data_IF_991989319878
#
_entry.id   IF_991989319878
#
_cell.length_a   1.000
_cell.length_b   1.000
_cell.length_c   1.000
_cell.angle_alpha   90.00
_cell.angle_beta   90.00
_cell.angle_gamma   90.00
#
_symmetry.space_group_name_H-M   'P 1'
#
loop_
_entity.id
_entity.type
_entity.pdbx_description
1 polymer ?
#
# COMPACT_ATOMS: atom_id res chain seq x y z
N UNK A 1 -8.53 36.86 12.75
CA UNK A 1 -8.87 35.85 14.03
C UNK A 1 -10.01 34.66 12.63
N UNK A 2 -8.09 33.45 12.68
CA UNK A 2 -8.47 32.20 12.09
C UNK A 2 -9.28 30.91 13.17
N UNK A 3 -10.36 31.07 13.41
CA UNK A 3 -11.50 30.37 13.43
C UNK A 3 -10.64 29.18 13.50
N UNK A 4 -10.68 28.13 14.72
CA UNK A 4 -10.06 26.53 14.55
C UNK A 4 -11.32 26.14 13.16
N UNK A 5 -10.75 25.48 12.30
CA UNK A 5 -11.47 24.75 10.91
C UNK A 5 -12.03 23.11 11.81
N UNK A 6 -13.20 23.10 11.72
CA UNK A 6 -13.05 21.62 12.12
C UNK A 6 -13.49 21.17 11.01
N UNK A 7 -12.65 19.67 10.65
CA UNK A 7 -12.29 18.93 9.57
C UNK A 7 -13.40 18.39 9.81
N UNK A 8 -14.80 18.30 8.83
CA UNK A 8 -15.74 17.64 8.90
C UNK A 8 -15.87 16.89 6.96
N UNK A 9 -15.68 15.54 7.17
CA UNK A 9 -15.71 14.30 6.11
C UNK A 9 -17.30 14.40 5.08
N UNK A 10 -17.03 15.19 4.35
CA UNK A 10 -18.19 15.16 2.91
C UNK A 10 -18.75 14.08 2.35
N UNK A 11 -19.72 14.28 2.05
CA UNK A 11 -19.99 12.88 1.32
C UNK A 11 -19.18 13.09 -0.36
N UNK A 12 -18.38 14.04 -0.62
CA UNK A 12 -17.86 14.27 -1.38
C UNK A 12 -16.41 13.51 -1.51
N UNK A 13 -15.95 13.73 -0.51
CA UNK A 13 -14.48 12.97 0.21
C UNK A 13 -15.19 11.26 -0.14
N UNK A 14 -15.56 11.02 0.37
CA UNK A 14 -16.31 9.75 0.33
C UNK A 14 -16.00 9.14 -1.24
N UNK A 15 -16.82 9.93 -2.20
CA UNK A 15 -16.82 9.22 -3.09
C UNK A 15 -15.51 9.53 -3.88
N UNK A 16 -14.76 10.58 -3.64
CA UNK A 16 -13.50 10.75 -4.52
C UNK A 16 -12.68 9.43 -3.78
N UNK A 17 -12.47 9.37 -2.63
CA UNK A 17 -11.62 8.04 -1.86
C UNK A 17 -12.20 6.54 -3.14
N UNK A 18 -13.71 6.57 -2.92
CA UNK A 18 -13.51 5.25 -3.79
C UNK A 18 -13.55 5.49 -5.32
N UNK A 19 -13.14 6.42 -5.62
CA UNK A 19 -13.03 7.09 -7.02
C UNK A 19 -11.21 7.19 -7.05
N UNK A 20 -10.97 7.18 -6.17
CA UNK A 20 -9.21 7.20 -5.99
C UNK A 20 -9.05 5.57 -5.68
N UNK A 21 -9.48 4.71 -5.31
CA UNK A 21 -9.02 3.62 -4.71
C UNK A 21 -9.31 2.38 -6.12
N UNK A 22 -10.61 2.64 -7.05
CA UNK A 22 -10.69 2.44 -8.00
C UNK A 22 -9.56 2.77 -9.00
N UNK A 23 -9.63 3.77 -9.49
CA UNK A 23 -8.29 4.28 -10.59
C UNK A 23 -7.45 3.90 -9.72
N UNK A 24 -6.92 3.51 -8.71
CA UNK A 24 -5.40 3.45 -8.58
C UNK A 24 -5.33 2.04 -8.76
N UNK A 25 -6.47 1.01 -8.37
CA UNK A 25 -6.38 -0.75 -8.96
C UNK A 25 -6.86 -0.97 -10.13
N UNK A 26 -7.48 -0.05 -10.87
CA UNK A 26 -7.89 0.02 -12.44
C UNK A 26 -6.78 0.46 -13.24
N UNK A 27 -5.85 1.06 -12.75
CA UNK A 27 -4.92 1.40 -13.53
C UNK A 27 -3.57 0.54 -13.71
N UNK A 28 -3.36 -0.20 -12.84
CA UNK A 28 -2.82 -1.35 -12.77
C UNK A 28 -3.05 -2.65 -13.90
N UNK A 29 -4.62 -3.21 -13.88
CA UNK A 29 -4.86 -3.52 -14.73
C UNK A 29 -5.28 -3.16 -16.13
N UNK A 30 -5.67 -2.24 -16.06
CA UNK A 30 -5.16 -1.45 -17.40
C UNK A 30 -3.95 -1.36 -18.38
N UNK A 31 -3.03 -1.23 -17.65
CA UNK A 31 -1.50 -0.83 -18.08
C UNK A 31 -0.98 -2.71 -18.20
N UNK A 32 -1.45 -3.79 -17.56
CA UNK A 32 -1.09 -5.01 -17.98
C UNK A 32 -1.43 -5.38 -19.25
N UNK A 33 -2.73 -5.32 -20.02
CA UNK A 33 -2.43 -5.54 -21.77
C UNK A 33 -1.70 -4.65 -22.28
N UNK A 34 -1.53 -3.28 -22.20
CA UNK A 34 -0.63 -2.44 -23.09
C UNK A 34 0.76 -3.22 -22.99
N UNK A 35 1.51 -3.41 -21.87
CA UNK A 35 2.63 -4.19 -21.33
C UNK A 35 2.87 -5.31 -22.17
N UNK A 36 1.42 -5.90 -21.97
CA UNK A 36 1.76 -7.43 -23.26
C UNK A 36 1.53 -7.41 -24.20
N UNK A 37 1.40 -6.01 -24.91
CA UNK A 37 1.22 -6.32 -26.04
C UNK A 37 2.26 -5.97 -26.67
N UNK A 38 3.41 -4.77 -25.68
CA UNK A 38 4.26 -4.44 -26.76
C UNK A 38 5.66 -4.81 -25.91
N UNK A 39 5.47 -5.77 -24.70
CA UNK A 39 7.28 -5.56 -24.01
C UNK A 39 7.35 -7.42 -24.45
N UNK A 40 8.74 -7.39 -24.37
CA UNK A 40 8.95 -8.87 -24.71
C UNK A 40 8.48 -9.92 -22.88
N UNK A 41 8.50 -10.97 -22.92
CA UNK A 41 8.28 -11.54 -21.33
C UNK A 41 9.10 -11.51 -20.77
N UNK A 42 10.58 -11.34 -21.21
CA UNK A 42 11.55 -10.88 -20.23
C UNK A 42 11.54 -9.36 -19.58
N UNK A 43 11.22 -8.56 -20.32
CA UNK A 43 10.90 -7.08 -20.01
C UNK A 43 9.94 -6.96 -18.99
N UNK A 44 8.86 -7.64 -19.30
CA UNK A 44 7.57 -8.12 -18.37
C UNK A 44 8.02 -7.71 -16.98
N UNK A 45 8.80 -9.19 -16.95
CA UNK A 45 9.22 -9.72 -15.72
C UNK A 45 10.22 -8.97 -15.19
N UNK A 46 11.01 -7.96 -15.95
CA UNK A 46 12.30 -6.88 -15.62
C UNK A 46 11.42 -5.94 -15.14
N UNK A 47 10.40 -5.11 -15.57
CA UNK A 47 9.39 -4.54 -15.24
C UNK A 47 8.83 -4.69 -13.97
N UNK A 48 7.75 -5.56 -13.42
CA UNK A 48 7.62 -6.41 -11.83
C UNK A 48 8.67 -6.53 -11.25
N UNK A 49 10.30 -6.63 -11.35
CA UNK A 49 11.40 -6.06 -10.24
C UNK A 49 11.39 -4.98 -10.28
N UNK A 50 11.86 -3.74 -11.03
CA UNK A 50 11.58 -2.97 -11.16
C UNK A 50 10.71 -2.32 -9.91
N UNK A 51 9.44 -2.58 -10.29
CA UNK A 51 7.85 -2.32 -9.44
C UNK A 51 8.31 -2.64 -7.98
N UNK A 52 9.29 -3.70 -7.74
CA UNK A 52 9.48 -5.61 -6.40
C UNK A 52 10.42 -3.45 -5.87
N UNK A 53 11.40 -3.49 -6.23
CA UNK A 53 12.47 -2.31 -5.65
C UNK A 53 11.81 -1.11 -5.44
N UNK A 54 10.89 -0.75 -6.29
CA UNK A 54 10.15 0.92 -6.05
C UNK A 54 8.94 0.45 -4.30
N UNK A 55 8.32 -0.53 -4.38
CA UNK A 55 7.41 -1.25 -3.65
C UNK A 55 8.84 -1.38 -2.39
N UNK A 56 10.09 -2.04 -2.43
CA UNK A 56 11.18 -1.63 -1.02
C UNK A 56 11.45 -0.40 -0.89
N UNK A 57 11.70 0.47 -1.37
CA UNK A 57 12.14 1.63 -1.55
C UNK A 57 11.05 2.69 -0.45
N UNK A 58 10.21 2.29 -0.69
CA UNK A 58 8.75 2.53 -0.42
C UNK A 58 8.45 2.18 1.51
N UNK A 59 9.08 1.24 1.65
CA UNK A 59 9.36 1.03 3.39
C UNK A 59 9.67 1.93 3.66
N UNK A 60 11.02 2.82 3.53
CA UNK A 60 11.88 3.77 3.94
C UNK A 60 10.87 5.19 4.60
N UNK A 61 9.45 4.66 3.69
CA UNK A 61 8.03 6.05 4.68
C UNK A 61 8.17 5.75 6.29
N UNK A 62 8.37 4.40 6.35
CA UNK A 62 7.91 4.27 8.10
C UNK A 62 6.90 4.96 8.43
N UNK A 63 5.22 4.86 7.81
CA UNK A 63 4.54 5.62 8.32
C UNK A 63 4.48 7.45 8.80
N UNK A 64 5.39 7.72 8.21
CA UNK A 64 5.91 9.23 8.11
C UNK A 64 4.10 10.09 7.91
N UNK A 65 4.17 9.74 6.50
CA UNK A 65 2.60 10.44 5.99
C UNK A 65 1.69 10.33 6.93
N UNK A 66 1.25 8.95 7.47
CA UNK A 66 0.36 9.15 9.09
C UNK A 66 0.67 9.67 9.58
N UNK A 67 1.51 9.77 10.61
CA UNK A 67 1.92 10.89 11.77
C UNK A 67 2.05 12.04 11.27
N UNK A 68 2.48 12.72 9.61
CA UNK A 68 2.76 14.05 9.87
C UNK A 68 1.48 14.45 9.21
N UNK A 69 0.47 13.53 8.64
CA UNK A 69 -0.59 14.24 8.71
C UNK A 69 -1.71 14.77 9.64
N UNK A 70 -1.26 13.66 11.05
CA UNK A 70 -2.05 14.51 12.21
C UNK A 70 -1.52 15.42 12.53
N UNK A 71 -0.18 15.47 12.64
CA UNK A 71 0.79 16.95 13.40
C UNK A 71 0.21 17.60 12.43
N UNK A 72 -0.17 17.91 10.82
CA UNK A 72 -0.15 18.85 10.37
C UNK A 72 -2.02 19.39 10.87
N UNK A 73 -2.85 18.54 11.29
CA UNK A 73 -4.01 18.43 11.39
C UNK A 73 -4.17 19.49 13.34
N UNK A 74 -3.36 18.94 14.10
CA UNK A 74 -3.49 19.31 15.34
C UNK A 74 -2.75 20.92 15.10
N UNK A 75 -2.03 21.09 14.18
CA UNK A 75 -1.91 22.63 14.18
C UNK A 75 -2.81 23.16 13.44
N UNK A 76 -3.61 23.39 12.66
CA UNK A 76 -5.05 23.31 11.98
C UNK A 76 -5.60 23.65 13.40
N UNK A 77 -5.83 22.72 14.05
CA UNK A 77 -6.52 22.41 15.33
C UNK A 77 -6.00 23.02 16.13
N UNK A 78 -5.38 24.30 16.32
CA UNK A 78 -4.72 25.63 17.11
C UNK A 78 -3.62 24.95 18.42
N UNK A 79 -3.16 23.37 18.01
CA UNK A 79 -1.96 23.04 19.35
C UNK A 79 -1.12 23.76 19.02
N UNK A 80 -0.12 24.18 19.72
CA UNK A 80 0.84 25.09 20.25
C UNK A 80 2.17 24.17 20.63
N UNK A 81 2.14 23.30 20.85
CA UNK A 81 3.04 21.96 20.84
C UNK A 81 2.69 20.61 20.66
N UNK A 82 3.31 20.06 20.12
CA UNK A 82 3.17 18.47 19.49
C UNK A 82 4.10 17.40 20.73
N UNK A 83 3.59 16.37 20.67
CA UNK A 83 4.17 15.42 21.99
C UNK A 83 4.55 14.18 21.08
N UNK A 84 5.06 13.09 21.53
CA UNK A 84 5.04 11.90 21.41
C UNK A 84 3.85 11.26 20.66
N UNK A 85 2.83 11.42 21.83
CA UNK A 85 1.76 10.73 21.75
C UNK A 85 0.42 11.67 21.50
N UNK A 86 0.92 12.79 20.41
CA UNK A 86 -0.40 13.80 20.23
C UNK A 86 -0.08 14.87 20.28
N UNK A 87 -0.43 15.94 20.91
CA UNK A 87 -0.48 17.00 21.14
C UNK A 87 -0.85 18.13 22.60
N UNK A 88 -0.27 18.49 22.82
CA UNK A 88 -0.43 19.33 24.72
C UNK A 88 -1.93 19.86 24.34
N UNK A 89 -3.20 18.91 25.01
CA UNK A 89 -4.38 19.78 24.61
C UNK A 89 -4.62 20.74 25.92
N UNK A 90 -3.86 20.91 26.83
CA UNK A 90 -3.57 22.10 27.83
C UNK A 90 -3.73 23.15 27.09
N UNK A 91 -2.82 23.50 25.77
CA UNK A 91 -2.13 24.54 24.86
C UNK A 91 -3.19 24.74 23.88
N UNK A 92 -4.39 23.92 23.80
CA UNK A 92 -5.53 24.21 22.04
C UNK A 92 -5.94 25.53 22.91
N UNK A 93 -5.91 26.43 21.75
CA UNK A 93 -6.28 28.02 22.40
C UNK A 93 -7.42 28.35 20.92
N UNK A 94 -7.92 27.70 20.18
CA UNK A 94 -8.51 27.80 19.06
C UNK A 94 -7.78 28.65 18.03
N UNK A 95 -6.94 28.99 18.03
CA UNK A 95 -5.74 29.94 16.59
C UNK A 95 -4.47 29.02 16.17
N UNK A 96 -5.00 29.00 14.95
CA UNK A 96 -3.89 28.03 14.51
C UNK A 96 -2.39 28.80 14.40
N UNK A 97 -1.61 28.31 15.09
CA UNK A 97 -0.22 28.17 15.03
C UNK A 97 0.99 28.08 13.88
N UNK A 98 0.71 29.02 12.79
CA UNK A 98 1.16 29.34 11.75
C UNK A 98 2.81 29.27 11.62
N UNK A 99 3.23 29.85 12.73
CA UNK A 99 4.70 29.04 12.93
C UNK A 99 5.03 27.57 13.13
N UNK A 100 4.49 26.78 13.97
CA UNK A 100 4.47 25.97 14.12
C UNK A 100 4.28 24.50 12.79
N UNK A 101 3.53 25.06 12.29
CA UNK A 101 2.60 24.33 10.79
C UNK A 101 4.02 24.69 10.01
N UNK A 102 4.42 26.10 9.57
CA UNK A 102 5.40 25.60 8.83
C UNK A 102 6.63 25.00 8.99
N UNK A 103 7.09 24.95 10.26
CA UNK A 103 7.85 23.78 11.05
C UNK A 103 7.60 22.93 10.31
N UNK A 104 6.42 21.93 10.62
CA UNK A 104 5.62 20.92 10.35
C UNK A 104 6.00 20.79 8.72
N UNK A 105 5.67 21.85 8.32
CA UNK A 105 5.78 21.12 6.75
C UNK A 105 7.26 20.89 6.32
N UNK A 106 7.98 22.42 6.47
CA UNK A 106 9.62 21.71 6.19
C UNK A 106 10.32 20.86 6.60
N UNK A 107 9.85 20.48 7.93
CA UNK A 107 10.28 19.18 8.66
C UNK A 107 9.76 18.15 7.40
N UNK A 108 8.57 18.27 7.07
CA UNK A 108 8.23 16.87 6.26
C UNK A 108 8.84 17.26 4.95
N UNK A 109 9.16 18.04 4.15
CA UNK A 109 10.10 18.19 2.97
C UNK A 109 11.56 17.38 3.44
N UNK A 110 11.94 18.04 4.34
CA UNK A 110 13.34 17.82 4.18
C UNK A 110 13.63 16.24 5.13
N UNK A 111 11.96 15.20 6.07
CA UNK A 111 12.30 14.31 5.87
C UNK A 111 12.22 13.24 4.58
N UNK A 112 10.87 13.50 3.13
CA UNK A 112 11.02 13.07 2.16
C UNK A 112 12.04 13.17 1.50
N UNK A 113 13.03 14.69 1.42
CA UNK A 113 14.04 14.45 0.32
C UNK A 113 15.39 13.74 1.50
N UNK A 114 15.64 13.39 2.25
CA UNK A 114 16.39 12.74 3.15
C UNK A 114 16.37 10.93 2.78
N UNK A 115 15.30 10.99 2.73
CA UNK A 115 14.24 9.27 2.49
C UNK A 115 14.38 9.35 1.26
N UNK A 116 14.44 10.11 -0.02
CA UNK A 116 14.39 9.83 -1.33
C UNK A 116 15.61 9.87 -2.05
N UNK A 117 16.62 10.71 -1.23
CA UNK A 117 17.61 10.66 -1.73
C UNK A 117 18.55 9.36 -1.22
N UNK A 118 18.38 8.87 0.60
CA UNK A 118 18.83 7.27 0.75
C UNK A 118 18.10 6.28 -0.43
N UNK A 119 16.23 5.97 -0.67
CA UNK A 119 16.06 5.52 -1.51
C UNK A 119 16.96 5.67 -2.86
N UNK A 120 17.32 7.09 -3.41
CA UNK A 120 17.93 7.14 -4.56
C UNK A 120 19.11 6.20 -4.22
N UNK A 121 20.35 6.20 -3.37
CA UNK A 121 21.37 6.05 -3.25
C UNK A 121 21.51 4.30 -3.34
N UNK A 122 20.50 4.09 -2.57
CA UNK A 122 20.16 2.23 -2.56
C UNK A 122 20.18 1.79 -3.78
N UNK A 123 18.81 2.21 -4.76
CA UNK A 123 18.51 1.97 -5.85
C UNK A 123 19.76 1.92 -6.79
N UNK A 124 20.35 3.11 -6.92
CA UNK A 124 21.47 3.10 -7.66
C UNK A 124 22.44 2.52 -7.26
N UNK A 125 22.51 1.83 -6.57
CA UNK A 125 24.26 1.09 -6.17
C UNK A 125 23.64 -0.46 -5.98
N UNK A 126 22.85 -0.82 -4.72
CA UNK A 126 22.59 -2.54 -4.93
C UNK A 126 21.49 -2.52 -5.85
N UNK A 127 20.63 -1.87 -5.78
CA UNK A 127 19.54 -1.92 -7.03
C UNK A 127 20.16 -2.17 -8.62
N UNK A 128 20.99 -1.44 -9.05
CA UNK A 128 21.71 -1.41 -10.35
C UNK A 128 22.55 -2.96 -10.11
N UNK A 129 22.76 -3.21 -9.20
CA UNK A 129 23.96 -4.37 -9.09
C UNK A 129 22.87 -5.63 -9.25
N UNK A 130 21.60 -5.61 -8.68
CA UNK A 130 20.59 -6.69 -8.02
C UNK A 130 20.00 -6.32 -9.92
N UNK A 131 19.30 -5.22 -11.12
CA UNK A 131 19.12 -5.39 -11.95
C UNK A 131 20.06 -5.87 -13.24
N UNK A 132 21.67 -5.19 -12.94
CA UNK A 132 22.65 -6.00 -14.03
C UNK A 132 22.49 -7.38 -13.56
N UNK A 133 22.81 -8.06 -12.31
CA UNK A 133 22.82 -9.77 -12.42
C UNK A 133 21.38 -10.55 -13.18
N UNK A 134 20.33 -10.26 -13.14
CA UNK A 134 19.22 -10.40 -13.58
C UNK A 134 18.57 -10.55 -14.54
N UNK A 135 19.88 -9.16 -15.12
CA UNK A 135 19.66 -9.13 -17.14
C UNK A 135 21.10 -9.66 -17.29
N UNK A 136 21.67 -10.17 -16.79
CA UNK A 136 23.30 -10.66 -17.88
C UNK A 136 23.92 -9.33 -17.81
N UNK A 137 24.05 -8.40 -17.40
CA UNK A 137 25.25 -7.23 -17.31
C UNK A 137 23.68 -6.07 -18.32
N UNK A 138 22.90 -6.15 -18.29
CA UNK A 138 22.00 -4.92 -19.32
C UNK A 138 21.62 -5.57 -20.54
N UNK A 139 21.98 -6.72 -20.69
CA UNK A 139 21.80 -7.66 -22.40
C UNK A 139 20.28 -7.31 -22.81
N UNK A 140 18.97 -7.00 -21.78
CA UNK A 140 17.85 -6.79 -22.30
C UNK A 140 17.78 -5.56 -23.11
N UNK A 141 16.97 -5.84 -24.24
CA UNK A 141 17.30 -4.18 -24.69
C UNK A 141 16.37 -3.39 -24.03
N UNK A 142 17.07 -2.05 -24.29
CA UNK A 142 16.07 -0.94 -23.46
C UNK A 142 15.94 -0.95 -22.20
N UNK A 143 17.11 -1.98 -21.40
CA UNK A 143 17.29 -1.97 -20.31
C UNK A 143 17.63 -1.04 -18.95
N UNK A 144 18.93 -0.67 -19.72
CA UNK A 144 19.73 0.18 -18.67
C UNK A 144 18.95 1.64 -19.00
N UNK A 145 18.54 2.03 -19.69
CA UNK A 145 18.16 3.47 -20.22
C UNK A 145 16.66 3.67 -18.98
N UNK A 146 16.00 2.26 -19.24
CA UNK A 146 14.82 2.65 -18.38
C UNK A 146 14.75 2.40 -17.10
N UNK A 147 15.99 1.77 -16.61
CA UNK A 147 16.24 1.52 -14.94
C UNK A 147 16.84 2.95 -14.68
N UNK A 148 17.78 3.33 -15.79
CA UNK A 148 18.35 4.96 -14.94
C UNK A 148 17.20 6.05 -14.86
N UNK A 149 16.09 5.89 -15.63
CA UNK A 149 15.10 6.75 -15.55
C UNK A 149 13.99 6.13 -14.31
N UNK A 150 14.12 4.84 -14.18
CA UNK A 150 13.29 4.08 -12.98
C UNK A 150 14.08 4.71 -11.69
N UNK A 151 15.03 4.64 -11.33
CA UNK A 151 15.96 5.51 -10.31
C UNK A 151 15.84 6.79 -9.99
N UNK A 152 15.89 7.51 -10.73
CA UNK A 152 15.26 8.95 -10.66
C UNK A 152 14.19 8.56 -10.15
N UNK A 153 12.46 8.04 -10.89
CA UNK A 153 11.14 7.71 -10.68
C UNK A 153 11.16 7.36 -8.81
N UNK A 154 11.97 6.25 -8.47
CA UNK A 154 12.30 6.16 -7.19
C UNK A 154 11.73 7.87 -6.11
N UNK A 155 13.32 8.20 -6.87
CA UNK A 155 13.41 9.78 -5.56
C UNK A 155 12.32 10.22 -5.76
N UNK A 156 11.83 10.72 -6.64
CA UNK A 156 10.69 11.60 -7.33
C UNK A 156 9.11 10.89 -6.39
N UNK A 157 9.16 9.66 -6.76
CA UNK A 157 7.73 9.19 -6.17
C UNK A 157 8.00 9.09 -4.70
N UNK A 158 9.27 9.07 -3.70
CA UNK A 158 9.45 8.93 -2.41
C UNK A 158 9.26 10.54 -2.03
N UNK A 159 10.18 11.22 -2.50
CA UNK A 159 9.86 12.99 -2.45
C UNK A 159 9.10 13.57 -2.46
N UNK A 160 7.85 13.58 -3.10
CA UNK A 160 6.49 14.51 -3.60
C UNK A 160 5.94 13.67 -2.50
N UNK A 161 5.62 12.63 -2.03
CA UNK A 161 4.90 11.99 -0.47
C UNK A 161 4.67 12.80 0.17
N UNK A 162 5.02 14.37 0.32
CA UNK A 162 5.14 15.28 0.97
C UNK A 162 3.55 16.41 1.13
N UNK A 163 3.77 16.30 -0.35
CA UNK A 163 2.17 17.34 -1.08
C UNK A 163 0.71 16.44 -0.77
N UNK A 164 0.62 15.05 -0.58
CA UNK A 164 -0.23 14.50 0.18
C UNK A 164 -0.66 14.16 1.20
N UNK A 165 1.00 14.27 2.61
CA UNK A 165 0.80 14.59 3.43
C UNK A 165 0.24 15.57 3.86
N UNK A 166 -0.13 16.99 3.15
CA UNK A 166 0.00 17.92 3.15
C UNK A 166 -1.54 17.93 2.98
N UNK A 167 -2.20 17.51 2.02
CA UNK A 167 -3.84 17.88 1.30
C UNK A 167 -4.71 16.75 2.70
N UNK A 168 -3.56 15.34 3.25
CA UNK A 168 -4.18 14.86 3.88
C UNK A 168 -4.39 15.31 5.79
N UNK A 169 -3.28 15.85 6.00
CA UNK A 169 -3.22 16.72 6.86
C UNK A 169 -4.13 17.87 7.05
N UNK A 170 -4.79 18.60 6.00
CA UNK A 170 -5.72 19.29 5.71
C UNK A 170 -7.32 18.56 5.78
N UNK A 171 -7.04 17.72 5.64
CA UNK A 171 -8.38 17.23 6.06
C UNK A 171 -9.31 17.02 4.19
N UNK A 172 -8.62 17.44 3.20
CA UNK A 172 -9.22 17.78 1.72
C UNK A 172 -8.63 16.20 0.91
N UNK A 173 -9.15 14.73 1.93
CA UNK A 173 -9.33 13.57 1.33
C UNK A 173 -9.65 13.83 -0.48
N UNK A 174 -10.80 14.56 -0.83
CA UNK A 174 -11.43 14.66 -2.33
C UNK A 174 -10.23 15.21 -2.90
N UNK A 175 -9.65 16.19 -2.64
CA UNK A 175 -7.96 16.55 -3.49
C UNK A 175 -6.90 15.77 -3.35
N UNK A 176 -6.96 15.05 -2.38
CA UNK A 176 -5.66 14.18 -2.71
C UNK A 176 -6.49 13.26 -3.26
N UNK A 177 -7.45 12.05 -3.64
CA UNK A 177 -7.55 11.57 -4.27
C UNK A 177 -7.77 12.04 -5.77
N UNK A 178 -8.10 13.11 -5.72
CA UNK A 178 -8.17 13.47 -7.08
C UNK A 178 -7.20 14.09 -8.00
N UNK A 179 -6.18 14.18 -7.36
CA UNK A 179 -4.37 14.28 -7.79
C UNK A 179 -4.12 12.81 -8.04
N UNK A 180 -4.33 11.78 -6.94
CA UNK A 180 -3.97 10.45 -7.66
C UNK A 180 -4.34 10.34 -8.78
N UNK A 181 -5.68 10.26 -8.79
CA UNK A 181 -6.61 9.84 -10.02
C UNK A 181 -5.97 10.91 -11.15
N UNK A 182 -5.77 11.68 -11.25
CA UNK A 182 -5.58 12.74 -12.40
C UNK A 182 -4.31 12.27 -12.83
N UNK A 183 -3.14 12.06 -12.09
CA UNK A 183 -1.72 11.56 -12.47
C UNK A 183 -1.80 10.35 -12.88
N UNK A 184 -2.87 9.27 -12.29
CA UNK A 184 -2.51 7.69 -13.03
C UNK A 184 -3.61 8.01 -14.70
N UNK A 185 -4.36 8.75 -14.53
CA UNK A 185 -4.56 9.08 -16.18
C UNK A 185 -3.76 9.30 -17.00
N UNK A 186 -2.84 10.40 -16.28
CA UNK A 186 -1.64 10.99 -17.47
C UNK A 186 -0.64 9.94 -17.37
N UNK A 187 -0.35 9.12 -16.38
CA UNK A 187 0.77 7.94 -16.53
C UNK A 187 0.34 7.08 -17.25
N UNK A 188 -0.90 6.39 -17.43
CA UNK A 188 -1.57 5.67 -18.23
C UNK A 188 -1.63 6.06 -19.84
N UNK A 189 -2.02 7.34 -20.12
CA UNK A 189 -2.06 7.80 -21.30
C UNK A 189 -0.61 8.39 -22.24
N UNK A 190 0.57 8.48 -20.67
CA UNK A 190 1.55 8.70 -21.35
C UNK A 190 2.39 7.49 -21.45
N UNK A 191 2.28 6.71 -21.15
CA UNK A 191 3.10 4.99 -20.88
C UNK A 191 2.24 4.59 -22.17
N UNK A 192 0.72 4.78 -22.92
CA UNK A 192 0.18 4.34 -24.39
C UNK A 192 1.53 4.60 -25.05
N UNK A 193 1.15 5.93 -25.32
CA UNK A 193 1.21 7.14 -26.34
C UNK A 193 3.06 6.82 -26.86
N UNK A 194 3.45 6.44 -25.54
CA UNK A 194 5.48 6.30 -25.54
C UNK A 194 5.77 4.12 -25.78
N UNK A 195 4.78 3.35 -25.55
CA UNK A 195 4.78 2.36 -26.12
C UNK A 195 4.06 2.59 -27.76
N UNK A 196 3.26 3.09 -28.31
CA UNK A 196 3.19 3.43 -29.79
C UNK A 196 3.65 3.81 -30.81
N UNK A 197 4.83 4.83 -29.22
CA UNK A 197 6.44 5.24 -30.56
C UNK A 197 7.25 4.31 -30.84
N UNK A 198 6.97 3.29 -30.01
CA UNK A 198 8.19 2.04 -29.99
C UNK A 198 9.11 2.16 -28.85
N UNK A 199 9.01 3.07 -27.87
CA UNK A 199 10.14 3.21 -26.56
C UNK A 199 9.96 1.66 -25.44
N UNK A 200 8.90 0.85 -26.07
CA UNK A 200 8.85 -0.36 -25.11
C UNK A 200 9.24 -0.45 -23.76
N UNK A 201 10.32 -0.89 -22.71
CA UNK A 201 10.33 -1.08 -21.61
C UNK A 201 10.39 0.71 -20.75
N UNK A 202 11.54 1.64 -21.86
CA UNK A 202 11.60 2.81 -20.93
C UNK A 202 10.08 3.28 -21.05
N UNK A 203 8.67 3.30 -21.97
CA UNK A 203 7.71 4.15 -22.04
C UNK A 203 7.32 3.54 -20.58
N UNK A 204 7.22 2.72 -19.84
CA UNK A 204 7.26 1.91 -18.56
C UNK A 204 7.42 2.70 -17.86
N UNK A 205 8.54 2.81 -18.11
CA UNK A 205 10.04 3.52 -16.48
C UNK A 205 9.47 5.65 -17.26
N UNK A 206 9.36 6.41 -17.77
CA UNK A 206 8.67 7.27 -17.73
C UNK A 206 7.31 7.84 -17.87
N UNK A 207 6.52 6.60 -17.95
CA UNK A 207 5.21 6.70 -17.77
C UNK A 207 5.45 6.62 -15.78
N UNK A 208 5.99 5.79 -15.35
CA UNK A 208 6.16 5.91 -13.67
C UNK A 208 6.92 6.94 -13.28
N UNK A 209 7.90 7.69 -14.23
CA UNK A 209 7.95 9.02 -13.44
C UNK A 209 7.23 10.47 -13.52
N UNK A 210 6.40 10.20 -14.54
CA UNK A 210 5.28 11.11 -15.27
C UNK A 210 4.56 10.82 -13.96
N UNK A 211 3.90 9.97 -13.48
CA UNK A 211 3.36 9.96 -12.29
C UNK A 211 3.63 10.71 -11.10
N UNK A 212 4.48 10.53 -10.86
CA UNK A 212 4.93 11.30 -9.48
C UNK A 212 4.89 12.61 -9.82
N UNK A 213 5.66 13.66 -11.00
CA UNK A 213 5.56 14.58 -11.53
C UNK A 213 4.52 15.23 -11.53
N UNK A 214 3.24 14.64 -12.24
CA UNK A 214 2.07 14.84 -12.38
C UNK A 214 1.24 14.97 -10.83
N UNK A 215 1.38 14.03 -10.23
CA UNK A 215 1.18 14.02 -8.94
C UNK A 215 1.31 15.36 -8.14
N UNK A 216 2.52 15.64 -7.50
CA UNK A 216 3.13 16.78 -7.61
C UNK A 216 2.42 17.97 -8.16
N UNK A 217 2.37 17.93 -9.52
CA UNK A 217 1.47 19.31 -9.77
C UNK A 217 0.24 19.51 -9.50
N UNK A 218 -0.67 18.46 -9.56
CA UNK A 218 -2.06 18.37 -8.99
C UNK A 218 -2.02 18.51 -7.64
N UNK A 219 -1.28 17.85 -7.16
CA UNK A 219 -1.14 17.82 -5.11
C UNK A 219 -1.12 19.84 -4.74
N UNK A 220 0.22 20.05 -5.59
CA UNK A 220 0.49 21.33 -5.19
C UNK A 220 -0.78 22.55 -5.95
N UNK A 221 -1.31 22.36 -7.00
CA UNK A 221 -2.34 22.80 -7.44
C UNK A 221 -3.66 23.00 -6.66
N UNK A 222 -3.96 21.77 -5.69
CA UNK A 222 -4.99 22.01 -5.10
C UNK A 222 -4.77 22.19 -3.61
N UNK A 223 -3.28 22.03 -2.70
CA UNK A 223 -2.84 22.88 -1.69
C UNK A 223 -3.04 24.39 -2.17
N UNK A 224 -2.49 25.22 -3.03
CA UNK A 224 -2.70 26.32 -3.30
C UNK A 224 -4.33 26.99 -3.67
N UNK A 225 -5.58 26.16 -3.53
CA UNK A 225 -6.81 26.43 -3.40
C UNK A 225 -6.89 26.93 -1.97
N UNK A 226 -6.34 26.12 -0.87
CA UNK A 226 -6.57 26.90 0.23
C UNK A 226 -6.22 27.78 0.70
N UNK A 227 -6.60 29.19 0.05
CA UNK A 227 -5.39 30.17 0.09
C UNK A 227 -5.69 31.07 1.63
N UNK A 228 -6.19 30.27 2.36
CA UNK A 228 -6.38 31.07 4.06
C UNK A 228 -4.95 30.20 4.84
N UNK A 229 -4.40 29.02 4.08
CA UNK A 229 -3.58 27.95 4.90
C UNK A 229 -2.30 28.76 3.81
N UNK A 230 -2.26 29.15 2.53
CA UNK A 230 -1.30 29.85 2.07
C UNK A 230 -0.93 30.95 2.55
N UNK A 231 -1.85 31.94 2.61
CA UNK A 231 -1.58 33.21 3.08
C UNK A 231 -1.23 33.20 4.59
N UNK A 232 -2.01 32.26 5.82
CA UNK A 232 -1.30 32.11 7.09
C UNK A 232 0.09 31.81 7.69
N UNK A 233 0.59 30.50 6.25
CA UNK A 233 1.84 30.13 5.83
C UNK A 233 2.87 31.33 5.37
N UNK A 234 2.49 32.34 4.82
CA UNK A 234 3.25 33.23 4.22
C UNK A 234 3.35 34.41 5.11
N UNK A 235 2.58 34.51 5.91
CA UNK A 235 2.67 35.53 6.86
C UNK A 235 3.32 35.51 7.90
N UNK A 236 3.93 34.50 8.22
CA UNK A 236 4.97 34.02 8.80
C UNK A 236 6.22 34.48 8.62
N UNK A 237 6.47 35.50 8.82
CA UNK A 237 8.33 36.05 8.32
C UNK A 237 9.26 35.24 9.48
N UNK A 238 9.23 34.31 10.42
CA UNK A 238 10.01 33.91 11.11
C UNK A 238 10.86 33.25 10.53
N UNK A 239 12.10 33.15 10.90
CA UNK A 239 12.98 31.90 10.22
C UNK A 239 13.16 30.47 11.07
N UNK A 240 12.77 29.47 10.39
CA UNK A 240 12.41 28.31 11.21
C UNK A 240 13.75 28.00 11.54
N UNK A 241 14.20 27.80 12.59
CA UNK A 241 15.21 27.24 13.30
C UNK A 241 15.54 25.76 13.22
N UNK A 242 16.50 25.29 13.07
CA UNK A 242 16.74 23.89 13.05
C UNK A 242 16.60 22.97 14.23
N UNK A 243 16.89 23.63 15.02
CA UNK A 243 16.30 22.90 16.76
C UNK A 243 14.81 22.28 16.84
N UNK A 244 14.04 23.46 16.32
CA UNK A 244 12.56 23.29 16.28
C UNK A 244 12.11 22.02 15.20
N UNK A 245 13.36 22.08 14.00
CA UNK A 245 13.12 20.55 13.00
C UNK A 245 13.36 19.78 13.63
N UNK A 246 14.47 19.73 14.33
CA UNK A 246 14.90 18.63 15.17
C UNK A 246 14.03 17.82 16.30
N UNK A 247 13.12 18.85 16.87
CA UNK A 247 12.40 18.28 17.51
C UNK A 247 10.95 17.69 17.09
N UNK A 248 10.32 18.29 15.94
CA UNK A 248 9.24 17.57 15.09
C UNK A 248 9.92 16.58 15.12
N UNK A 249 11.13 16.27 14.27
CA UNK A 249 11.60 15.24 13.93
C UNK A 249 11.82 13.93 15.01
N UNK A 250 12.06 14.03 15.71
CA UNK A 250 12.26 13.05 17.17
C UNK A 250 10.67 12.90 17.58
N UNK A 251 9.63 13.95 17.94
CA UNK A 251 8.45 13.51 17.79
C UNK A 251 7.66 12.24 17.20
N UNK A 252 7.83 12.80 15.92
CA UNK A 252 7.17 12.17 14.56
C UNK A 252 8.23 10.73 14.72
N UNK A 253 9.42 10.54 14.77
CA UNK A 253 9.83 9.11 14.25
C UNK A 253 9.67 8.33 15.36
N UNK A 254 9.24 8.88 16.61
CA UNK A 254 9.08 8.23 18.05
C UNK A 254 8.02 6.70 17.56
N UNK A 255 7.00 7.58 16.84
CA UNK A 255 6.10 6.37 16.64
C UNK A 255 6.32 5.98 14.90
N UNK A 256 6.84 6.77 13.88
CA UNK A 256 6.57 6.07 12.99
C UNK A 256 7.49 4.88 12.57
N UNK A 257 8.72 4.36 13.27
CA UNK A 257 9.49 2.92 12.82
C UNK A 257 9.05 1.94 13.05
N UNK A 258 7.65 1.97 14.02
CA UNK A 258 6.63 0.87 14.80
C UNK A 258 6.20 0.28 13.64
N UNK A 259 5.66 1.05 13.07
CA UNK A 259 4.41 1.28 11.84
C UNK A 259 5.70 0.67 11.05
N UNK A 260 6.72 1.15 10.51
CA UNK A 260 7.79 0.90 9.44
C UNK A 260 8.28 -0.45 9.51
N UNK A 261 8.06 -1.54 10.56
CA UNK A 261 8.85 -2.89 11.04
C UNK A 261 7.50 -3.57 10.34
N UNK A 262 6.30 -3.28 10.77
CA UNK A 262 5.52 -4.30 10.15
C UNK A 262 4.96 -4.15 9.00
N UNK A 263 5.18 -3.09 8.30
CA UNK A 263 5.30 -3.06 6.74
C UNK A 263 6.16 -3.53 6.25
N UNK A 264 7.75 -3.46 6.88
CA UNK A 264 8.82 -4.26 6.21
C UNK A 264 8.72 -6.10 6.17
N UNK A 265 7.98 -6.49 6.96
CA UNK A 265 7.62 -7.69 7.18
C UNK A 265 6.12 -7.95 6.34
N UNK A 266 5.34 -7.81 6.03
CA UNK A 266 4.56 -7.41 5.12
C UNK A 266 5.09 -7.18 3.53
N UNK A 267 6.07 -6.81 3.47
CA UNK A 267 6.49 -6.63 2.22
C UNK A 267 7.60 -7.70 1.51
N UNK A 268 8.10 -8.27 2.37
CA UNK A 268 8.71 -9.52 2.81
C UNK A 268 8.15 -10.86 2.57
N UNK A 269 6.76 -10.81 3.07
CA UNK A 269 6.13 -12.27 2.99
C UNK A 269 5.39 -11.57 1.38
N UNK A 270 5.38 -10.67 0.92
CA UNK A 270 4.29 -10.31 -0.26
C UNK A 270 5.73 -10.17 -2.11
N UNK A 271 5.75 -8.82 -1.87
CA UNK A 271 6.68 -8.50 -2.70
C UNK A 271 7.84 -8.71 -2.61
N UNK A 272 8.46 -9.05 -1.71
CA UNK A 272 9.73 -9.58 -2.10
C UNK A 272 10.12 -10.96 -2.75
N UNK A 273 9.16 -11.53 -3.09
CA UNK A 273 9.04 -13.42 -3.61
C UNK A 273 9.32 -12.84 -5.54
N UNK A 274 8.31 -11.10 -5.74
CA UNK A 274 9.04 -11.44 -6.81
C UNK A 274 10.59 -11.42 -7.40
N UNK A 275 11.32 -10.64 -6.44
CA UNK A 275 12.43 -10.64 -6.64
C UNK A 275 13.10 -11.86 -6.35
N UNK A 276 12.72 -12.90 -5.03
CA UNK A 276 13.12 -14.14 -5.35
C UNK A 276 13.27 -14.90 -6.48
N UNK A 277 11.90 -14.78 -6.93
CA UNK A 277 11.34 -15.15 -9.01
C UNK A 277 12.49 -14.76 -9.52
N UNK A 278 13.12 -13.54 -9.79
CA UNK A 278 14.06 -13.27 -11.27
C UNK A 278 15.35 -13.94 -10.12
N UNK A 279 15.56 -13.84 -9.09
CA UNK A 279 16.94 -14.60 -8.71
C UNK A 279 17.25 -15.87 -9.32
N UNK A 280 16.21 -16.60 -8.83
CA UNK A 280 16.39 -18.22 -8.77
C UNK A 280 15.76 -18.70 -10.11
N UNK A 281 14.53 -18.42 -11.15
CA UNK A 281 13.55 -18.39 -12.17
C UNK A 281 13.81 -18.04 -13.17
N UNK A 282 14.83 -16.86 -12.73
CA UNK A 282 14.96 -15.62 -14.18
C UNK A 282 13.26 -15.22 -14.40
N UNK A 283 13.66 -14.24 -15.64
CA UNK A 283 12.80 -12.69 -15.64
C UNK A 283 11.45 -13.08 -16.19
N UNK A 284 11.55 -14.04 -17.47
CA UNK A 284 10.58 -14.74 -18.07
C UNK A 284 9.07 -14.99 -17.24
N UNK A 285 9.64 -16.45 -16.04
CA UNK A 285 8.88 -16.56 -15.18
C UNK A 285 8.64 -15.53 -13.61
N UNK A 286 9.15 -15.08 -13.95
CA UNK A 286 8.78 -13.57 -13.20
C UNK A 286 7.64 -12.54 -13.47
N UNK A 287 7.64 -12.54 -14.68
CA UNK A 287 6.55 -11.62 -15.38
C UNK A 287 5.53 -12.70 -15.04
N UNK A 288 5.08 -13.78 -15.28
CA UNK A 288 3.68 -14.42 -15.29
C UNK A 288 3.63 -15.14 -13.74
N UNK A 289 4.59 -14.92 -12.87
CA UNK A 289 4.14 -14.73 -11.01
C UNK A 289 3.85 -13.86 -10.85
N UNK A 290 4.16 -12.41 -10.89
CA UNK A 290 4.03 -11.46 -10.64
C UNK A 290 2.60 -11.02 -11.22
N UNK A 291 2.29 -10.96 -12.10
CA UNK A 291 0.97 -10.89 -12.88
C UNK A 291 0.07 -11.59 -11.91
N UNK A 292 0.25 -12.90 -11.70
CA UNK A 292 -0.37 -13.85 -10.31
C UNK A 292 -0.88 -13.38 -9.45
N UNK A 293 0.40 -12.75 -8.62
CA UNK A 293 0.77 -11.87 -7.60
C UNK A 293 -0.67 -10.56 -7.49
N UNK A 294 -0.32 -10.28 -8.63
CA UNK A 294 -1.32 -9.02 -8.65
C UNK A 294 -2.77 -9.28 -8.97
N UNK A 295 -3.41 -10.20 -9.54
CA UNK A 295 -4.34 -10.41 -9.19
C UNK A 295 -4.75 -10.81 -7.89
N UNK A 296 -3.99 -11.75 -7.39
CA UNK A 296 -4.49 -12.22 -6.02
C UNK A 296 -4.14 -11.25 -4.71
N UNK A 297 -3.47 -10.65 -5.31
CA UNK A 297 -3.47 -8.77 -4.12
C UNK A 297 -5.31 -8.14 -4.36
N UNK A 298 -5.41 -8.02 -5.50
CA UNK A 298 -6.71 -7.19 -6.10
C UNK A 298 -7.93 -8.03 -5.62
N UNK A 299 -8.00 -9.80 -5.63
CA UNK A 299 -9.07 -10.33 -5.39
C UNK A 299 -8.92 -10.10 -3.50
N UNK A 300 -7.79 -9.85 -2.61
CA UNK A 300 -7.95 -9.83 -1.05
C UNK A 300 -8.18 -8.24 -1.30
N UNK A 301 -8.03 -7.05 -1.89
CA UNK A 301 -8.12 -5.70 -1.74
C UNK A 301 -9.80 -5.45 -1.58
N UNK A 302 -10.12 -6.46 -2.87
CA UNK A 302 -12.01 -5.73 -3.07
C UNK A 302 -12.63 -6.61 -1.82
N UNK A 303 -12.20 -7.86 -1.32
CA UNK A 303 -13.21 -9.46 -0.56
C UNK A 303 -13.31 -8.69 1.03
N UNK A 304 -12.10 -7.77 0.98
CA UNK A 304 -11.66 -7.05 2.51
C UNK A 304 -12.11 -5.92 2.56
N UNK A 305 -12.63 -4.94 1.50
CA UNK A 305 -13.47 -3.56 1.54
C UNK A 305 -14.45 -3.49 2.35
N UNK A 306 -15.25 -4.63 2.88
CA UNK A 306 -16.36 -4.43 3.49
C UNK A 306 -16.07 -4.47 5.01
N UNK A 307 -15.19 -5.74 5.80
CA UNK A 307 -14.68 -5.65 6.73
C UNK A 307 -13.83 -4.14 7.16
N UNK A 308 -13.02 -3.87 6.64
CA UNK A 308 -12.31 -2.45 6.30
C UNK A 308 -13.58 -1.48 6.81
N UNK A 309 -14.50 -1.19 5.95
CA UNK A 309 -15.52 -0.55 6.50
C UNK A 309 -16.16 0.25 7.73
N UNK A 310 -16.26 -1.62 8.29
CA UNK A 310 -16.80 -1.84 9.76
C UNK A 310 -15.26 -1.50 10.88
N UNK A 311 -14.40 -1.30 10.78
CA UNK A 311 -13.17 -1.25 11.49
C UNK A 311 -13.85 -0.01 12.61
N UNK A 312 -13.77 1.37 12.20
CA UNK A 312 -14.67 2.32 12.95
C UNK A 312 -15.79 2.17 13.85
N UNK A 313 -16.98 0.85 13.18
CA UNK A 313 -17.99 0.60 14.36
C UNK A 313 -17.36 -0.36 15.20
N UNK A 314 -16.28 -1.52 14.89
CA UNK A 314 -16.04 -1.96 15.71
C UNK A 314 -14.98 -1.26 17.31
N UNK A 315 -14.31 -0.53 16.66
CA UNK A 315 -13.80 0.45 17.71
C UNK A 315 -14.44 1.13 18.75
N UNK A 316 -15.86 1.76 18.35
CA UNK A 316 -16.91 2.23 19.03
C UNK A 316 -17.51 1.16 19.73
N UNK A 317 -17.48 0.10 19.34
CA UNK A 317 -18.42 -0.59 20.21
C UNK A 317 -17.31 -1.70 21.23
N UNK A 318 -16.39 -1.87 20.93
CA UNK A 318 -15.13 -2.04 21.80
C UNK A 318 -14.59 -1.51 23.01
N UNK A 319 -14.57 0.59 22.55
CA UNK A 319 -14.68 0.75 23.80
C UNK A 319 -16.19 1.17 24.73
N UNK A 320 -17.26 0.88 24.25
CA UNK A 320 -18.58 0.76 24.81
C UNK A 320 -18.44 -0.57 25.69
N UNK A 321 -17.67 -1.20 25.70
CA UNK A 321 -17.95 -3.27 25.51
C UNK A 321 -19.09 -3.44 25.24
N UNK A 322 -19.95 -3.11 23.99
CA UNK A 322 -20.78 -3.56 23.14
C UNK A 322 -19.93 -4.71 22.56
N UNK A 323 -20.46 -6.19 23.33
CA UNK A 323 -20.14 -7.39 22.50
C UNK A 323 -20.68 -7.90 21.69
N UNK A 324 -22.37 -7.31 21.71
CA UNK A 324 -23.13 -8.11 20.53
C UNK A 324 -22.53 -7.18 19.03
N UNK A 325 -22.38 -6.11 18.96
CA UNK A 325 -21.99 -5.17 17.92
C UNK A 325 -20.53 -5.40 17.43
N UNK A 326 -19.60 -5.68 18.34
CA UNK A 326 -18.51 -6.74 18.01
C UNK A 326 -18.31 -7.90 17.65
N UNK A 327 -19.50 -8.81 17.97
CA UNK A 327 -19.79 -10.25 16.99
C UNK A 327 -20.03 -10.15 15.76
N UNK A 328 -21.40 -8.87 15.66
CA UNK A 328 -21.87 -8.73 14.35
C UNK A 328 -20.89 -8.15 13.27
N UNK A 329 -20.29 -7.70 13.48
CA UNK A 329 -18.95 -6.39 13.09
C UNK A 329 -18.11 -8.29 12.20
N UNK A 330 -17.51 -8.83 13.06
CA UNK A 330 -16.74 -10.26 12.75
C UNK A 330 -17.15 -10.92 12.21
N UNK A 331 -18.93 -11.82 12.28
CA UNK A 331 -19.36 -12.17 11.85
C UNK A 331 -19.84 -12.71 10.29
N UNK A 332 -19.82 -10.58 10.05
CA UNK A 332 -20.52 -10.21 8.81
C UNK A 332 -19.04 -9.98 8.06
N UNK A 333 -18.09 -9.28 8.38
CA UNK A 333 -17.33 -9.09 7.46
C UNK A 333 -16.49 -10.25 7.29
N UNK A 334 -15.71 -11.58 8.25
CA UNK A 334 -15.60 -12.63 7.72
C UNK A 334 -16.28 -13.20 7.07
N UNK A 335 -17.19 -13.79 7.19
CA UNK A 335 -18.37 -14.32 6.16
C UNK A 335 -18.49 -13.76 4.67
N UNK A 336 -18.51 -11.89 4.59
CA UNK A 336 -17.87 -11.63 3.17
C UNK A 336 -16.59 -11.82 2.94
N UNK A 337 -15.80 -11.73 3.33
CA UNK A 337 -14.56 -12.04 2.93
C UNK A 337 -14.07 -13.43 2.63
N UNK A 338 -14.28 -14.34 3.32
CA UNK A 338 -14.44 -16.07 2.42
C UNK A 338 -15.19 -15.97 1.08
N UNK A 339 -16.54 -15.46 1.12
CA UNK A 339 -17.49 -15.52 -0.13
C UNK A 339 -17.06 -15.01 -1.24
N UNK A 340 -16.57 -13.50 -1.16
CA UNK A 340 -16.33 -12.80 -1.73
C UNK A 340 -14.77 -13.30 -2.63
N UNK A 341 -14.13 -13.74 -1.90
CA UNK A 341 -12.52 -13.99 -2.01
C UNK A 341 -12.55 -15.51 -2.79
N UNK A 342 -13.40 -16.22 -2.40
CA UNK A 342 -13.53 -17.69 -3.13
C UNK A 342 -14.15 -17.46 -4.99
N UNK A 343 -15.50 -16.63 -4.49
CA UNK A 343 -15.77 -16.09 -6.10
C UNK A 343 -15.13 -15.53 -7.07
N UNK A 344 -14.31 -14.47 -6.32
CA UNK A 344 -13.24 -13.72 -6.89
C UNK A 344 -11.89 -14.28 -7.53
N UNK A 345 -11.59 -15.42 -6.67
CA UNK A 345 -10.53 -16.36 -7.20
C UNK A 345 -10.97 -17.45 -7.96
N UNK A 346 -12.03 -17.98 -8.47
CA UNK A 346 -12.79 -18.87 -9.65
C UNK A 346 -13.01 -18.10 -10.75
N UNK A 347 -13.70 -16.66 -10.89
CA UNK A 347 -13.71 -16.08 -11.47
C UNK A 347 -11.99 -15.61 -12.32
N UNK A 348 -11.13 -15.59 -11.46
CA UNK A 348 -10.44 -14.58 -12.47
C UNK A 348 -9.24 -15.93 -12.51
N UNK A 349 -9.46 -17.01 -12.10
CA UNK A 349 -8.90 -18.20 -12.58
C UNK A 349 -9.50 -19.06 -13.94
N UNK A 350 -11.01 -18.67 -13.96
CA UNK A 350 -11.13 -19.12 -15.37
C UNK A 350 -10.89 -17.68 -16.51
N UNK A 351 -10.76 -16.83 -16.41
CA UNK A 351 -10.27 -15.31 -16.52
C UNK A 351 -8.66 -15.36 -17.39
N UNK A 352 -8.20 -15.89 -16.40
CA UNK A 352 -6.66 -16.33 -17.29
C UNK A 352 -6.21 -16.72 -18.29
N UNK A 353 -6.99 -17.26 -18.71
CA UNK A 353 -6.26 -17.50 -20.19
C UNK A 353 -6.71 -16.75 -21.53
N UNK A 354 -7.19 -15.63 -21.05
CA UNK A 354 -7.20 -14.21 -21.56
C UNK A 354 -6.32 -13.52 -22.09
N UNK A 355 -5.35 -13.33 -20.84
CA UNK A 355 -3.94 -13.19 -21.22
C UNK A 355 -3.71 -13.39 -22.37
N UNK A 356 -3.44 -14.76 -22.54
CA UNK A 356 -2.64 -15.53 -24.16
C UNK A 356 -3.84 -14.31 -25.13
N UNK A 357 -4.62 -13.75 -25.59
CA UNK A 357 -5.34 -13.04 -26.36
C UNK A 357 -4.49 -11.46 -27.16
N UNK A 358 -3.34 -11.43 -25.79
CA UNK A 358 -2.78 -10.34 -25.71
C UNK A 358 -0.99 -10.41 -25.93
N UNK A 359 -0.63 -11.91 -25.51
CA UNK A 359 0.33 -12.40 -25.78
C UNK A 359 0.66 -13.85 -25.60
N UNK A 360 0.55 -14.58 -27.10
CA UNK A 360 0.72 -15.86 -26.91
C UNK A 360 1.23 -16.53 -26.06
N UNK A 361 2.21 -16.15 -26.01
CA UNK A 361 3.36 -17.08 -25.06
C UNK A 361 3.57 -16.38 -23.48
N UNK A 362 2.68 -15.88 -23.33
CA UNK A 362 1.91 -15.61 -21.62
C UNK A 362 1.33 -16.24 -20.86
N UNK A 363 1.54 -17.61 -20.92
CA UNK A 363 1.15 -18.37 -20.07
C UNK A 363 1.03 -18.49 -18.66
N UNK A 364 -0.09 -18.20 -17.96
CA UNK A 364 -0.40 -18.47 -16.67
C UNK A 364 -0.65 -19.60 -15.71
N UNK A 365 -0.13 -20.61 -15.28
CA UNK A 365 -0.62 -21.58 -14.46
C UNK A 365 -1.65 -21.53 -13.76
N UNK A 366 -2.84 -22.03 -14.20
CA UNK A 366 -3.85 -21.76 -13.19
C UNK A 366 -3.97 -22.60 -11.96
N UNK A 367 -2.91 -23.62 -11.98
CA UNK A 367 -2.71 -24.16 -10.79
C UNK A 367 -2.03 -23.55 -10.16
N UNK A 368 -0.39 -23.52 -10.59
CA UNK A 368 0.10 -22.24 -9.49
C UNK A 368 -0.69 -21.13 -9.00
N UNK A 369 -1.39 -20.23 -10.02
CA UNK A 369 -2.28 -19.44 -9.33
C UNK A 369 -3.57 -19.90 -8.04
N UNK A 370 -4.05 -20.93 -8.30
CA UNK A 370 -4.71 -21.16 -7.18
C UNK A 370 -3.58 -21.61 -5.76
N UNK A 371 -2.96 -21.65 -5.86
CA UNK A 371 -1.47 -22.03 -5.28
C UNK A 371 -1.20 -20.74 -4.56
N UNK A 372 -1.04 -19.87 -4.66
CA UNK A 372 -0.47 -18.25 -4.51
C UNK A 372 -2.22 -17.86 -3.92
N UNK A 373 -3.20 -17.85 -4.38
CA UNK A 373 -4.56 -17.42 -4.21
C UNK A 373 -4.85 -18.06 -2.37
N UNK A 374 -4.28 -19.34 -2.58
CA UNK A 374 -4.50 -20.24 -1.53
C UNK A 374 -3.96 -19.79 -0.22
N UNK A 375 -2.43 -19.50 -0.34
CA UNK A 375 -1.51 -18.58 -0.13
C UNK A 375 -1.93 -17.10 0.79
N UNK A 376 -2.19 -16.04 -0.20
CA UNK A 376 -3.27 -15.09 -0.01
C UNK A 376 -4.08 -14.93 1.07
N UNK A 377 -4.93 -16.10 0.47
CA UNK A 377 -6.02 -16.30 1.27
C UNK A 377 -5.81 -16.20 2.74
N UNK A 378 -4.82 -17.40 3.23
CA UNK A 378 -4.17 -17.94 4.49
C UNK A 378 -3.69 -16.22 5.37
N UNK A 379 -2.70 -15.64 4.20
CA UNK A 379 -2.03 -14.63 4.65
C UNK A 379 -2.21 -13.35 5.18
N UNK A 380 -3.83 -12.77 4.46
CA UNK A 380 -4.06 -11.97 4.41
C UNK A 380 -5.69 -11.84 5.34
N UNK A 381 -6.37 -13.40 5.60
CA UNK A 381 -6.93 -13.52 6.68
C UNK A 381 -6.55 -12.98 8.49
N UNK A 382 -5.72 -14.18 8.44
CA UNK A 382 -4.97 -13.76 9.54
C UNK A 382 -4.71 -12.11 9.83
N UNK A 383 -4.19 -11.42 8.57
CA UNK A 383 -3.80 -9.73 8.64
C UNK A 383 -5.27 -9.49 8.70
N UNK A 384 -6.44 -9.23 8.18
CA UNK A 384 -7.40 -9.07 8.78
C UNK A 384 -7.94 -9.42 10.24
N UNK A 385 -7.84 -10.41 10.98
CA UNK A 385 -7.79 -10.67 12.63
C UNK A 385 -6.93 -9.51 13.09
N UNK A 386 -5.72 -9.26 12.66
CA UNK A 386 -4.49 -8.21 13.43
C UNK A 386 -4.75 -6.93 13.36
N UNK A 387 -5.50 -6.78 12.18
CA UNK A 387 -6.46 -5.06 11.68
C UNK A 387 -7.47 -5.07 13.32
N UNK A 388 -8.50 -5.75 13.55
CA UNK A 388 -9.25 -6.80 14.67
C UNK A 388 -8.31 -5.72 15.46
N UNK A 389 -7.41 -6.76 16.06
CA UNK A 389 -6.39 -6.32 16.86
C UNK A 389 -6.19 -5.19 17.11
N UNK A 390 -5.02 -4.22 15.85
CA UNK A 390 -5.47 -2.86 16.45
C UNK A 390 -6.30 -2.31 16.60
N UNK A 391 -7.35 -2.24 16.02
CA UNK A 391 -8.58 -1.96 16.56
C UNK A 391 -8.97 -1.63 18.13
N UNK A 392 -8.25 -2.27 18.81
CA UNK A 392 -8.34 -3.00 20.58
C UNK A 392 -7.53 -2.05 20.69
N UNK A 393 -6.07 -1.03 20.53
CA UNK A 393 -5.26 -0.58 20.75
C UNK A 393 -4.30 -1.81 21.43
N UNK A 394 -3.95 -2.76 20.64
CA UNK A 394 -3.09 -3.42 20.62
C UNK A 394 -2.40 -3.79 19.54
N UNK A 395 -0.86 -4.32 19.42
CA UNK A 395 0.25 -4.88 18.45
C UNK A 395 0.91 -5.96 19.09
N UNK A 396 0.27 -7.44 19.56
CA UNK A 396 1.03 -8.17 19.73
C UNK A 396 1.88 -8.74 18.80
N UNK A 397 1.25 -9.17 17.86
CA UNK A 397 1.76 -9.68 16.13
C UNK A 397 3.37 -9.59 15.98
N UNK A 398 3.86 -8.58 15.96
CA UNK A 398 4.65 -7.76 15.53
C UNK A 398 5.79 -8.77 15.47
N UNK A 399 6.46 -9.48 16.43
CA UNK A 399 7.94 -9.91 16.27
C UNK A 399 7.17 -11.66 15.61
N UNK A 400 5.62 -12.10 15.89
CA UNK A 400 5.34 -13.05 15.35
C UNK A 400 5.54 -12.97 13.75
N UNK A 401 5.19 -11.52 12.87
CA UNK A 401 5.20 -11.16 11.61
C UNK A 401 6.90 -10.87 11.07
N UNK A 402 7.40 -10.97 11.81
CA UNK A 402 8.91 -10.90 11.25
C UNK A 402 9.71 -12.22 11.29
N UNK A 403 9.29 -13.00 12.32
CA UNK A 403 10.01 -14.05 12.82
C UNK A 403 9.50 -14.94 11.49
N UNK A 404 8.08 -14.95 11.19
CA UNK A 404 7.38 -16.05 10.02
C UNK A 404 7.96 -15.15 8.64
N UNK A 405 8.14 -13.80 8.55
CA UNK A 405 8.26 -13.36 7.40
C UNK A 405 9.92 -14.03 6.66
N UNK A 406 11.05 -13.83 8.19
CA UNK A 406 12.09 -14.21 7.33
C UNK A 406 12.65 -15.58 7.41
N UNK A 407 11.72 -16.44 8.36
CA UNK A 407 12.12 -17.98 7.85
C UNK A 407 11.11 -18.00 6.73
N UNK A 408 9.73 -17.21 5.83
CA UNK A 408 9.38 -17.68 5.28
C UNK A 408 10.54 -17.74 3.84
N UNK A 409 11.46 -16.28 3.73
CA UNK A 409 12.53 -15.81 3.04
C UNK A 409 13.60 -17.14 3.07
N UNK A 410 13.72 -17.52 3.90
CA UNK A 410 15.07 -18.63 3.96
C UNK A 410 14.39 -20.27 3.49
N UNK A 411 12.75 -20.41 3.85
CA UNK A 411 12.78 -21.81 3.62
C UNK A 411 12.40 -20.80 1.63
N UNK A 412 11.92 -20.54 1.26
CA UNK A 412 11.45 -20.44 -0.14
C UNK A 412 13.11 -20.44 -0.75
N UNK A 413 14.06 -19.76 -0.20
CA UNK A 413 15.62 -19.68 -0.65
C UNK A 413 15.69 -21.18 -0.99
N UNK A 414 15.56 -21.79 -0.12
CA UNK A 414 16.08 -22.96 0.39
C UNK A 414 15.18 -24.61 -0.79
N UNK A 415 14.27 -24.37 -1.10
CA UNK A 415 13.13 -24.84 -1.64
C UNK A 415 13.56 -24.24 -3.38
N UNK A 416 13.78 -23.16 -3.54
CA UNK A 416 13.93 -23.06 -4.93
C UNK A 416 15.68 -23.42 -5.20
N UNK A 417 16.53 -22.61 -4.53
CA UNK A 417 17.81 -23.07 -4.57
C UNK A 417 18.42 -24.37 -4.70
N UNK A 418 18.22 -25.25 -3.53
CA UNK A 418 18.59 -26.82 -3.27
C UNK A 418 17.74 -27.38 -4.11
N UNK A 419 16.60 -27.85 -4.11
CA UNK A 419 15.15 -28.16 -4.22
C UNK A 419 15.16 -28.46 -5.66
N UNK A 420 15.05 -27.25 -5.81
CA UNK A 420 14.65 -26.45 -7.51
C UNK A 420 12.78 -26.74 -7.82
N UNK A 421 12.20 -26.30 -6.67
CA UNK A 421 10.55 -26.48 -6.54
C UNK A 421 10.24 -25.63 -7.73
N UNK A 422 10.56 -24.60 -8.49
CA UNK A 422 10.32 -23.30 -9.11
C UNK A 422 9.16 -22.56 -8.32
N UNK A 423 8.56 -21.75 -9.14
CA UNK A 423 7.48 -21.12 -8.54
C UNK A 423 6.56 -21.62 -6.76
N UNK A 424 6.48 -23.03 -6.84
CA UNK A 424 6.01 -23.38 -5.99
C UNK A 424 7.03 -23.17 -4.56
N UNK A 425 8.52 -23.43 -4.88
CA UNK A 425 8.76 -23.26 -4.06
C UNK A 425 8.94 -21.68 -3.17
N UNK A 426 8.36 -20.85 -4.14
CA UNK A 426 8.00 -19.66 -2.94
C UNK A 426 6.87 -19.55 -2.82
N UNK A 427 5.82 -20.07 -3.26
CA UNK A 427 4.50 -20.64 -2.55
C UNK A 427 4.72 -21.00 -1.16
N UNK A 428 4.94 -22.29 -1.52
CA UNK A 428 5.33 -22.98 -0.19
C UNK A 428 6.05 -22.55 0.70
N UNK A 429 7.42 -22.22 0.60
CA UNK A 429 8.19 -21.56 1.42
C UNK A 429 7.57 -20.36 2.65
N UNK A 430 6.83 -19.68 1.80
CA UNK A 430 6.00 -18.60 2.41
C UNK A 430 5.22 -19.02 3.40
N UNK A 431 4.17 -20.25 2.81
CA UNK A 431 2.94 -20.79 3.49
C UNK A 431 3.60 -21.20 4.86
N UNK A 432 4.55 -22.42 4.76
CA UNK A 432 4.74 -23.20 5.91
C UNK A 432 4.82 -22.46 7.36
N UNK A 433 5.91 -21.26 7.49
CA UNK A 433 5.96 -20.56 8.52
C UNK A 433 4.68 -20.09 8.94
N UNK A 434 4.25 -19.30 7.93
CA UNK A 434 2.67 -18.66 8.65
C UNK A 434 1.72 -19.26 9.11
N UNK A 435 1.64 -20.90 8.59
CA UNK A 435 0.84 -22.30 8.93
C UNK A 435 0.94 -22.63 10.54
N UNK A 436 2.56 -22.10 10.40
CA UNK A 436 2.68 -22.70 11.94
C UNK A 436 2.02 -22.32 13.10
N UNK A 437 2.29 -20.73 12.92
CA UNK A 437 1.84 -19.86 13.96
C UNK A 437 0.77 -18.95 13.45
N UNK A 438 1.02 -17.66 12.77
CA UNK A 438 0.06 -16.72 12.82
C UNK A 438 -1.03 -17.00 11.84
N UNK A 439 -1.05 -18.42 10.93
CA UNK A 439 -2.84 -18.33 10.51
C UNK A 439 -3.90 -18.65 11.08
N UNK A 440 -3.18 -19.35 12.70
CA UNK A 440 -4.26 -20.16 13.53
C UNK A 440 -4.48 -19.77 15.17
N UNK A 441 -3.03 -18.93 15.52
CA UNK A 441 -3.48 -18.16 16.63
C UNK A 441 -4.22 -16.57 16.30
N UNK A 442 -3.73 -15.61 15.72
CA UNK A 442 -4.42 -14.48 15.16
C UNK A 442 -5.77 -14.76 15.40
N UNK A 443 -6.64 -15.23 14.53
CA UNK A 443 -7.68 -15.68 14.21
C UNK A 443 -8.80 -15.83 15.70
N UNK A 444 -7.67 -17.16 16.16
CA UNK A 444 -8.44 -17.27 17.52
C UNK A 444 -7.98 -16.42 18.63
N UNK A 445 -7.33 -15.57 19.18
CA UNK A 445 -6.99 -14.39 19.77
C UNK A 445 -8.15 -13.49 19.37
N UNK A 446 -9.00 -13.19 18.69
CA UNK A 446 -9.73 -12.56 18.19
C UNK A 446 -11.58 -13.35 18.99
N UNK A 447 -11.61 -14.41 18.03
CA UNK A 447 -12.52 -14.96 18.28
C UNK A 447 -12.74 -15.32 19.40
N UNK A 448 -11.62 -15.84 20.21
CA UNK A 448 -12.01 -16.20 21.73
C UNK A 448 -12.71 -14.66 22.89
N UNK A 449 -11.77 -13.81 21.95
CA UNK A 449 -12.71 -12.24 22.89
C UNK A 449 -14.29 -12.11 22.51
N UNK A 450 -14.43 -12.49 21.07
CA UNK A 450 -15.69 -12.30 21.05
C UNK A 450 -16.84 -13.59 21.24
N UNK A 451 -15.77 -14.57 21.73
CA UNK A 451 -17.10 -15.48 22.46
C UNK A 451 -17.46 -16.30 20.81
N UNK A 452 -16.77 -16.30 19.60
CA UNK A 452 -17.19 -16.92 18.41
C UNK A 452 -16.49 -18.06 18.11
N UNK A 453 -16.80 -19.18 17.71
CA UNK A 453 -15.97 -20.30 16.65
C UNK A 453 -16.17 -19.37 15.23
N UNK A 454 -14.79 -20.26 14.47
CA UNK A 454 -14.20 -19.81 13.08
C UNK A 454 -16.28 -20.12 11.95
N UNK A 455 -15.52 -21.77 11.81
CA UNK A 455 -17.06 -21.92 11.77
C UNK A 455 -18.85 -21.23 11.62
N UNK A 456 -18.77 -21.31 13.28
CA UNK A 456 -20.28 -20.00 13.73
C UNK A 456 -19.71 -19.00 12.87
N UNK A 457 -18.85 -17.99 13.09
CA UNK A 457 -18.69 -16.80 12.79
C UNK A 457 -18.80 -16.58 10.93
N UNK A 458 -19.14 -17.57 10.19
CA UNK A 458 -19.22 -18.12 8.57
C UNK A 458 -20.35 -18.08 8.28
N UNK A 459 -21.18 -18.76 8.83
CA UNK A 459 -22.71 -19.82 9.25
C UNK A 459 -23.59 -18.61 9.41
N UNK A 460 -22.97 -17.96 11.04
CA UNK A 460 -24.24 -16.77 11.07
C UNK A 460 -23.90 -15.40 10.51
N UNK A 461 -22.97 -15.48 9.74
CA UNK A 461 -22.86 -14.03 8.87
C UNK A 461 -23.68 -14.24 7.31
N UNK A 462 -23.36 -15.53 7.23
CA UNK A 462 -23.82 -15.61 5.62
C UNK A 462 -25.48 -15.76 5.96
N UNK A 463 -26.12 -16.81 7.11
CA UNK A 463 -27.51 -16.44 7.30
C UNK A 463 -28.03 -14.93 7.56
N UNK A 464 -26.97 -14.22 7.90
CA UNK A 464 -27.39 -12.83 7.86
C UNK A 464 -27.45 -11.88 6.76
N UNK A 465 -26.79 -12.57 5.54
CA UNK A 465 -26.80 -11.82 3.96
C UNK A 465 -27.33 -12.20 3.37
N UNK A 466 -28.22 -13.47 3.60
CA UNK A 466 -29.39 -14.02 2.75
C UNK A 466 -30.52 -13.65 3.34
N UNK A 467 -30.82 -13.22 4.91
CA UNK A 467 -31.82 -12.30 5.13
C UNK A 467 -31.87 -11.15 4.27
N UNK A 468 -31.07 -10.46 4.38
CA UNK A 468 -31.04 -9.51 3.48
C UNK A 468 -31.35 -9.34 2.34
N UNK A 469 -30.50 -9.85 1.21
CA UNK A 469 -30.93 -10.30 0.58
C UNK A 469 -32.26 -9.95 0.00
N UNK A 470 -32.68 -11.34 0.55
CA UNK A 470 -34.40 -11.63 0.52
C UNK A 470 -34.94 -10.68 0.83
N UNK A 471 -34.79 -10.17 2.17
CA UNK A 471 -35.94 -8.57 2.67
C UNK A 471 -35.59 -7.58 2.27
N UNK A 472 -34.88 -7.18 0.97
CA UNK A 472 -35.03 -6.09 0.16
C UNK A 472 -35.88 -6.39 -1.19
N UNK A 473 -36.31 -7.52 -1.56
CA UNK A 473 -37.58 -7.72 -2.28
C UNK A 473 -38.61 -8.41 -1.85
N UNK A 474 -39.08 -7.76 -0.94
CA UNK A 474 -40.64 -7.17 -0.29
C UNK A 474 -40.49 -6.24 -0.12
#
# INVERSE_FOLDING_TARGET
MAESRKVTVSKRDVIWNYVGTIASMGSNFLLLPLLLSFLSSAQIGLWYVFVAISGFAQLLEFGFTSTLSRNILYCLSGAKKLTKQGCDYSSVDGEVDWHLMRVVLDTSKTIYAVLGLIALFVAATLGTFYVSYVTDSFLIEGSLPAWIVFVVSIFTNLYFLYCLTFLRGLGDVAGENRAKTLARIGQLTITAVLLFCGLSLLAAALGFLAYSTLLRLFAIRTFRSHHDVEEGIKSDAAAVAKDEMLDVLKTVSFVAWRDGVVSLAWYGATQATSLLCSAFLGLEQTGTYSVMLQFATAIHQISSAYLRSCFPTFQSAYVRDDKQTQKAVVERGISCYVCMYIVATVLVTACLPILTLFKHDFICDPVLFLGIALYYFLLNQHSLFCNIIVSMNEIPYFKAYLVSTAAGICVSCVLCGAFSWGAWGLVVGQAIPQLCYNNWHWPQYVLKRTRLGYAQAIHSGLDWWKKRMVGKRA
#
